data_IF_236474620527
#
_entry.id   IF_236474620527
#
_cell.length_a   1.000
_cell.length_b   1.000
_cell.length_c   1.000
_cell.angle_alpha   90.00
_cell.angle_beta   90.00
_cell.angle_gamma   90.00
#
_symmetry.space_group_name_H-M   'P 1'
#
loop_
_entity.id
_entity.type
_entity.pdbx_description
1 polymer ?
#
# COMPACT_ATOMS: atom_id res chain seq x y z
N UNK A 1 8.63 -14.39 -1.60
CA UNK A 1 8.10 -16.05 -1.73
C UNK A 1 8.90 -16.72 -0.59
N UNK A 2 8.98 -16.03 0.81
CA UNK A 2 8.92 -16.70 2.07
C UNK A 2 7.47 -16.53 2.78
N UNK A 3 6.90 -16.17 3.35
CA UNK A 3 5.69 -15.65 4.08
C UNK A 3 4.97 -16.41 2.96
N UNK A 4 4.26 -15.93 1.43
CA UNK A 4 3.39 -16.85 1.00
C UNK A 4 3.46 -18.19 1.03
N UNK A 5 4.92 -18.99 1.14
CA UNK A 5 4.54 -20.44 1.29
C UNK A 5 4.49 -21.05 2.45
N UNK A 6 4.62 -19.82 3.77
CA UNK A 6 3.87 -20.42 5.06
C UNK A 6 2.44 -20.61 5.08
N UNK A 7 2.41 -19.44 4.58
CA UNK A 7 0.82 -19.31 4.28
C UNK A 7 -0.06 -20.40 3.94
N UNK A 8 0.85 -21.08 2.09
CA UNK A 8 0.31 -22.15 1.48
C UNK A 8 0.06 -23.51 2.54
N UNK A 9 1.49 -23.50 2.83
CA UNK A 9 1.86 -24.67 4.07
C UNK A 9 0.81 -24.61 4.66
N UNK A 10 0.56 -23.71 5.74
CA UNK A 10 -1.10 -24.03 6.74
C UNK A 10 -2.21 -23.88 5.96
N UNK A 11 -2.29 -24.24 5.21
CA UNK A 11 -3.54 -24.65 4.14
C UNK A 11 -4.43 -22.90 3.52
N UNK A 12 -3.74 -21.55 3.76
CA UNK A 12 -4.45 -20.56 4.06
C UNK A 12 -4.01 -20.53 2.34
N UNK A 13 -5.91 -19.68 1.61
CA UNK A 13 -5.89 -18.93 0.45
C UNK A 13 -4.80 -17.43 0.21
N UNK A 14 -4.28 -17.26 -0.59
CA UNK A 14 -3.69 -16.03 -0.89
C UNK A 14 -3.93 -15.23 -1.99
N UNK A 15 -4.41 -13.91 -1.65
CA UNK A 15 -3.95 -12.84 -2.75
C UNK A 15 -3.07 -12.14 -2.84
N UNK A 16 -2.37 -12.15 -4.09
CA UNK A 16 -1.38 -11.37 -3.92
C UNK A 16 -1.60 -10.05 -5.21
N UNK A 17 -1.48 -8.75 -4.40
CA UNK A 17 -2.27 -7.35 -4.88
C UNK A 17 -1.08 -6.74 -5.12
N UNK A 18 0.27 -6.96 -5.40
CA UNK A 18 1.43 -6.01 -6.29
C UNK A 18 1.68 -5.23 -4.91
N UNK A 19 2.64 -4.30 -5.18
CA UNK A 19 2.56 -2.89 -4.63
C UNK A 19 1.05 -2.36 -4.51
N UNK A 20 0.94 -2.10 -3.18
CA UNK A 20 -0.33 -1.34 -2.61
C UNK A 20 -0.12 -0.65 -1.48
N UNK A 21 -1.03 0.69 -0.98
CA UNK A 21 -0.84 1.14 0.04
C UNK A 21 -1.14 0.50 1.30
N UNK A 22 -0.69 0.61 1.97
CA UNK A 22 -1.10 0.39 3.72
C UNK A 22 -2.94 0.29 3.96
N UNK A 23 -3.18 1.55 3.87
CA UNK A 23 -4.58 1.93 3.96
C UNK A 23 -5.20 1.06 2.80
N UNK A 24 -4.93 0.95 1.68
CA UNK A 24 -5.60 -0.52 0.61
C UNK A 24 -5.53 -1.42 0.55
N UNK A 25 -4.26 -1.95 1.64
CA UNK A 25 -4.77 -3.52 2.03
C UNK A 25 -5.72 -3.30 2.81
N UNK A 26 -5.64 -2.70 3.85
CA UNK A 26 -7.11 -2.52 5.15
C UNK A 26 -8.05 -2.57 4.58
N UNK A 27 -8.69 -1.86 3.52
CA UNK A 27 -9.57 -1.46 2.26
C UNK A 27 -10.27 -2.64 1.59
N UNK A 28 -8.99 -3.76 0.90
CA UNK A 28 -9.15 -4.81 0.58
C UNK A 28 -9.28 -5.74 0.83
N UNK A 29 -9.22 -5.81 2.09
CA UNK A 29 -9.11 -7.07 3.12
C UNK A 29 -10.83 -7.26 3.39
N UNK A 30 -11.00 -6.37 3.92
CA UNK A 30 -12.88 -6.57 4.00
C UNK A 30 -13.66 -6.46 2.66
N UNK A 31 -13.33 -6.17 1.79
CA UNK A 31 -13.70 -5.90 0.17
C UNK A 31 -13.61 -7.34 -0.58
N UNK A 32 -12.73 -8.09 -0.35
CA UNK A 32 -12.57 -9.26 -0.69
C UNK A 32 -13.13 -10.76 0.27
N UNK A 33 -13.95 -10.01 1.71
CA UNK A 33 -13.93 -11.12 2.68
C UNK A 33 -12.82 -11.66 3.42
N UNK A 34 -11.71 -11.18 3.16
CA UNK A 34 -10.37 -11.97 3.78
C UNK A 34 -10.40 -11.93 5.11
N UNK A 35 -9.79 -13.19 5.76
CA UNK A 35 -9.56 -13.12 7.33
C UNK A 35 -8.94 -11.92 7.89
N UNK A 36 -7.20 -11.98 7.08
CA UNK A 36 -6.37 -11.04 7.30
C UNK A 36 -5.82 -10.32 6.14
N UNK A 37 -5.27 -9.13 6.23
CA UNK A 37 -4.62 -8.14 5.21
C UNK A 37 -3.10 -8.30 5.62
N UNK A 38 -2.13 -8.58 4.77
CA UNK A 38 -0.70 -8.50 5.24
C UNK A 38 0.16 -7.39 4.33
N UNK A 39 0.73 -6.48 5.01
CA UNK A 39 1.45 -5.60 4.03
C UNK A 39 3.16 -5.97 4.34
N UNK A 40 4.01 -5.73 3.76
CA UNK A 40 5.27 -5.86 3.58
C UNK A 40 5.80 -4.72 3.52
N UNK A 41 6.11 -4.28 4.50
CA UNK A 41 6.57 -2.48 4.45
C UNK A 41 7.59 -2.23 6.11
N UNK A 42 8.42 -1.35 5.76
CA UNK A 42 8.53 -0.07 6.72
C UNK A 42 8.45 1.02 6.24
N UNK A 43 7.43 1.71 6.09
CA UNK A 43 6.64 2.94 5.96
C UNK A 43 7.67 3.93 5.45
N UNK A 44 8.23 5.23 6.28
CA UNK A 44 9.07 5.75 5.67
C UNK A 44 10.42 5.76 6.35
N UNK A 45 10.82 4.34 6.53
CA UNK A 45 12.31 4.11 6.72
C UNK A 45 13.14 3.65 5.46
N UNK A 46 14.30 3.86 5.49
CA UNK A 46 15.06 3.60 4.49
C UNK A 46 14.97 2.24 3.76
N UNK A 47 15.46 2.09 2.75
CA UNK A 47 15.33 0.60 1.65
C UNK A 47 15.86 -0.57 1.97
N UNK A 48 16.70 -0.94 3.35
CA UNK A 48 17.30 -1.72 3.82
C UNK A 48 16.45 -2.34 4.79
N UNK A 49 15.64 -1.43 5.37
CA UNK A 49 14.39 -1.85 6.25
C UNK A 49 13.21 -2.48 5.75
N UNK A 50 12.87 -3.31 6.45
CA UNK A 50 11.32 -4.01 6.07
C UNK A 50 10.46 -4.20 7.44
N UNK A 51 9.39 -4.37 7.19
CA UNK A 51 8.25 -5.14 8.32
C UNK A 51 7.43 -6.00 7.83
N UNK A 52 6.69 -6.63 8.79
CA UNK A 52 5.34 -6.97 8.63
C UNK A 52 3.93 -6.76 8.93
N UNK A 53 3.19 -5.73 8.70
CA UNK A 53 2.12 -5.43 9.73
C UNK A 53 0.77 -6.22 9.24
N UNK A 54 0.33 -6.65 10.00
CA UNK A 54 -0.80 -7.30 9.83
C UNK A 54 -2.55 -6.37 9.92
N UNK A 55 -3.66 -7.09 9.70
CA UNK A 55 -4.89 -6.32 9.70
C UNK A 55 -6.01 -7.31 9.99
N UNK A 56 -6.57 -7.16 10.76
CA UNK A 56 -7.81 -8.31 10.71
C UNK A 56 -8.74 -8.10 9.63
N UNK A 57 -9.55 -9.18 9.59
CA UNK A 57 -10.35 -9.27 8.28
C UNK A 57 -11.59 -8.05 8.31
N UNK A 58 -11.45 -6.74 9.43
CA UNK A 58 -12.06 -5.92 9.68
C UNK A 58 -11.88 -4.55 8.84
N UNK A 59 -10.36 -4.42 8.34
CA UNK A 59 -9.46 -4.21 7.81
C UNK A 59 -8.85 -3.37 9.34
N UNK A 60 -8.49 -3.83 10.24
CA UNK A 60 -8.13 -3.11 11.66
C UNK A 60 -6.90 -3.72 11.88
N UNK A 61 -5.76 -2.92 12.45
CA UNK A 61 -4.78 -4.19 13.70
C UNK A 61 -5.54 -4.68 14.31
N UNK A 62 -4.46 -5.91 14.15
CA UNK A 62 -4.68 -7.03 14.75
C UNK A 62 -4.69 -6.36 16.43
N UNK A 63 -5.74 -6.98 17.47
CA UNK A 63 -5.74 -7.28 18.69
C UNK A 63 -4.70 -7.77 18.95
N UNK A 64 -4.08 -7.58 20.43
CA UNK A 64 -3.01 -7.33 21.16
C UNK A 64 -3.15 -8.80 21.71
N UNK A 65 -4.35 -9.79 21.82
CA UNK A 65 -4.32 -10.72 22.16
C UNK A 65 -4.09 -12.28 20.75
N UNK A 66 -4.39 -11.77 20.10
CA UNK A 66 -3.74 -12.12 18.56
C UNK A 66 -2.40 -12.44 18.02
N UNK A 67 -1.85 -10.77 18.55
CA UNK A 67 -0.41 -10.32 18.48
C UNK A 67 0.66 -11.67 19.29
N UNK A 68 0.06 -11.45 20.41
CA UNK A 68 1.03 -12.55 21.58
C UNK A 68 0.33 -13.91 21.04
N UNK A 69 -0.78 -14.51 20.67
CA UNK A 69 -1.01 -15.87 20.54
C UNK A 69 0.09 -16.05 19.10
N UNK A 70 0.29 -14.64 18.27
CA UNK A 70 1.40 -15.17 17.08
C UNK A 70 2.71 -15.71 17.59
N UNK A 71 3.18 -14.57 18.99
CA UNK A 71 4.60 -14.36 19.30
C UNK A 71 4.44 -15.80 19.73
N UNK A 72 3.63 -16.25 20.78
CA UNK A 72 3.84 -17.62 21.33
C UNK A 72 3.82 -18.54 20.35
N UNK A 73 3.21 -18.89 19.08
CA UNK A 73 3.60 -19.73 18.07
C UNK A 73 4.84 -19.50 17.21
N UNK A 74 5.64 -18.67 17.36
CA UNK A 74 6.44 -18.53 16.46
C UNK A 74 7.70 -19.33 17.05
N UNK A 75 7.98 -19.83 18.47
CA UNK A 75 8.73 -20.42 19.26
C UNK A 75 7.88 -21.87 19.23
N UNK A 76 6.93 -22.29 18.79
CA UNK A 76 6.00 -23.41 18.51
C UNK A 76 7.16 -24.14 17.15
N UNK A 77 6.93 -25.51 16.86
CA UNK A 77 7.44 -26.56 15.63
C UNK A 77 6.60 -26.07 14.56
N UNK A 78 6.44 -25.76 13.97
CA UNK A 78 5.68 -25.32 12.55
C UNK A 78 4.43 -26.92 12.47
N UNK A 79 3.37 -26.85 11.77
CA UNK A 79 2.51 -27.49 11.78
C UNK A 79 2.46 -26.76 10.39
N UNK A 80 2.27 -28.41 9.05
CA UNK A 80 1.72 -28.06 8.05
C UNK A 80 0.39 -29.08 7.49
N UNK A 81 -0.22 -28.56 6.47
CA UNK A 81 -1.60 -29.60 6.00
C UNK A 81 -0.83 -30.40 4.97
N UNK A 82 -1.77 -31.52 4.90
CA UNK A 82 -1.83 -32.55 3.98
C UNK A 82 -1.63 -31.68 2.52
N UNK A 83 -1.20 -32.39 1.57
CA UNK A 83 -0.48 -31.96 0.18
C UNK A 83 -2.22 -31.67 -0.33
N UNK A 84 -2.70 -32.17 -0.59
CA UNK A 84 -4.42 -32.33 -0.89
C UNK A 84 -5.04 -30.92 -0.89
N UNK A 85 -4.49 -30.23 0.79
CA UNK A 85 -4.94 -28.84 1.59
C UNK A 85 -4.35 -28.29 1.43
N UNK A 86 -3.12 -28.14 0.88
CA UNK A 86 -2.13 -26.53 0.34
C UNK A 86 -2.88 -25.42 0.03
N UNK A 87 -3.25 -24.28 0.44
CA UNK A 87 -3.72 -22.74 0.39
C UNK A 87 -3.11 -22.72 -1.36
N UNK A 88 -3.92 -22.59 -2.38
CA UNK A 88 -3.81 -21.83 -3.25
C UNK A 88 -3.16 -20.12 -3.21
N UNK A 89 -2.81 -19.90 -4.59
CA UNK A 89 -1.77 -18.62 -4.51
C UNK A 89 -2.68 -18.02 -5.61
N UNK A 90 -3.26 -16.19 -5.55
CA UNK A 90 -3.51 -16.07 -6.71
C UNK A 90 -3.16 -14.53 -6.99
N UNK A 91 -3.56 -13.82 -8.32
CA UNK A 91 -2.64 -12.78 -8.53
C UNK A 91 -4.14 -11.68 -8.53
N UNK A 92 -4.15 -10.62 -7.93
CA UNK A 92 -5.34 -9.59 -8.24
C UNK A 92 -4.94 -8.89 -9.11
N UNK A 93 -5.45 -8.93 -10.36
CA UNK A 93 -4.66 -7.25 -11.21
C UNK A 93 -5.93 -6.04 -11.25
N UNK A 94 -6.71 -6.35 -10.93
CA UNK A 94 -7.68 -4.80 -10.84
C UNK A 94 -7.91 -4.61 -8.97
N UNK A 95 -6.95 -5.01 -8.38
CA UNK A 95 -6.61 -4.44 -6.70
C UNK A 95 -6.39 -2.71 -6.98
N UNK A 96 -5.74 -2.42 -7.79
CA UNK A 96 -5.33 -0.63 -7.99
C UNK A 96 -6.49 0.16 -7.93
N UNK A 97 -7.12 -0.30 -9.26
CA UNK A 97 -8.39 -0.16 -9.76
C UNK A 97 -9.44 0.34 -8.60
N UNK A 98 -9.68 -1.07 -8.10
CA UNK A 98 -10.66 -1.23 -6.91
C UNK A 98 -10.73 0.05 -5.93
N UNK A 99 -9.20 0.22 -5.32
CA UNK A 99 -8.86 0.83 -4.66
C UNK A 99 -8.72 2.27 -4.88
N UNK A 100 -8.05 2.93 -6.38
CA UNK A 100 -8.72 4.06 -7.03
C UNK A 100 -9.90 4.66 -6.76
N UNK A 101 -11.09 3.66 -7.18
CA UNK A 101 -12.13 3.96 -6.81
C UNK A 101 -12.61 4.35 -5.73
N UNK A 102 -12.59 3.85 -4.57
CA UNK A 102 -12.23 3.71 -3.47
C UNK A 102 -12.24 5.37 -3.26
N UNK A 103 -10.99 5.64 -3.01
CA UNK A 103 -10.40 6.99 -2.50
C UNK A 103 -11.51 8.00 -3.61
N UNK A 104 -11.66 7.56 -4.85
CA UNK A 104 -12.58 8.81 -5.58
C UNK A 104 -13.69 8.92 -4.97
N UNK A 105 -14.95 7.53 -4.39
CA UNK A 105 -15.29 7.97 -3.50
C UNK A 105 -15.55 8.52 -2.54
N UNK A 106 -14.53 8.70 -1.92
CA UNK A 106 -14.52 9.68 -0.55
C UNK A 106 -14.78 10.83 -0.90
N UNK A 107 -14.76 11.83 -2.35
CA UNK A 107 -15.45 13.16 -2.38
C UNK A 107 -16.88 12.98 -3.41
N UNK A 108 -17.38 14.06 -2.86
CA UNK A 108 -18.85 13.78 -3.96
C UNK A 108 -18.76 13.36 -5.21
N UNK A 109 -19.53 12.69 -6.21
CA UNK A 109 -19.68 12.51 -7.33
C UNK A 109 -19.88 13.93 -8.56
N UNK A 110 -20.09 14.77 -7.91
CA UNK A 110 -19.88 16.45 -8.81
C UNK A 110 -18.56 16.88 -8.33
N UNK A 111 -17.80 16.26 -7.71
CA UNK A 111 -16.58 17.23 -7.52
C UNK A 111 -15.58 16.79 -8.53
N UNK A 112 -14.82 18.38 -9.08
CA UNK A 112 -13.99 18.14 -10.26
C UNK A 112 -12.56 18.89 -9.76
N UNK A 113 -12.11 18.70 -9.97
CA UNK A 113 -10.39 19.19 -9.93
C UNK A 113 -9.92 19.57 -11.21
N UNK A 114 -10.87 19.89 -12.38
CA UNK A 114 -10.09 20.58 -13.53
C UNK A 114 -9.83 22.36 -12.87
N UNK A 115 -8.71 22.72 -13.22
CA UNK A 115 -7.94 23.94 -13.37
C UNK A 115 -6.94 23.33 -12.02
N UNK A 116 -6.91 22.53 -11.20
CA UNK A 116 -6.10 22.77 -10.16
C UNK A 116 -4.81 21.89 -10.93
N UNK A 117 -3.84 22.53 -10.30
CA UNK A 117 -2.87 22.20 -10.98
C UNK A 117 -1.93 21.57 -9.29
N UNK A 118 -1.43 20.21 -9.30
CA UNK A 118 -1.22 19.19 -8.28
C UNK A 118 0.87 18.38 -8.11
N UNK A 119 1.50 18.84 -7.08
CA UNK A 119 2.15 18.21 -7.19
C UNK A 119 2.36 17.23 -6.25
N UNK A 120 2.73 15.81 -6.83
CA UNK A 120 2.67 14.87 -5.91
C UNK A 120 4.07 13.98 -6.17
N UNK A 121 4.25 14.07 -4.46
CA UNK A 121 5.71 12.90 -4.43
C UNK A 121 4.95 12.06 -3.94
N UNK A 122 5.84 10.10 -4.60
CA UNK A 122 5.52 9.28 -4.14
C UNK A 122 6.05 8.86 -3.79
N UNK A 123 7.53 9.07 -3.27
CA UNK A 123 8.31 8.49 -2.60
C UNK A 123 8.99 7.21 -2.90
N UNK A 124 8.92 6.97 -4.07
CA UNK A 124 9.20 5.92 -4.82
C UNK A 124 8.52 4.64 -4.53
N UNK A 125 7.53 4.69 -3.46
CA UNK A 125 6.91 3.81 -2.82
C UNK A 125 5.37 3.53 -3.32
N UNK A 126 4.77 2.57 -2.54
CA UNK A 126 3.42 2.48 -2.96
C UNK A 126 2.50 3.18 -3.56
N UNK A 127 2.82 4.00 -3.47
CA UNK A 127 1.49 5.21 -4.04
C UNK A 127 2.05 5.36 -5.33
N UNK A 128 3.09 5.28 -6.04
CA UNK A 128 3.29 5.83 -7.45
C UNK A 128 2.49 5.55 -8.73
N UNK A 129 1.82 4.60 -8.52
CA UNK A 129 0.19 4.51 -10.11
C UNK A 129 -0.44 5.07 -9.26
N UNK A 130 -1.02 4.94 -7.62
CA UNK A 130 -2.41 5.14 -7.61
C UNK A 130 -2.53 6.67 -6.81
N UNK A 131 -1.98 7.63 -6.49
CA UNK A 131 -2.01 8.78 -6.06
C UNK A 131 -1.74 9.56 -7.27
N UNK A 132 -1.23 8.98 -8.22
CA UNK A 132 -1.91 9.84 -9.76
C UNK A 132 -2.84 9.70 -10.39
N UNK A 133 -3.03 8.51 -10.45
CA UNK A 133 -4.50 8.08 -11.05
C UNK A 133 -5.72 8.98 -10.65
N UNK A 134 -5.88 9.01 -9.21
CA UNK A 134 -7.04 9.27 -8.51
C UNK A 134 -7.15 10.80 -8.59
N UNK A 135 -5.87 11.83 -8.60
CA UNK A 135 -5.92 12.87 -8.92
C UNK A 135 -6.56 13.53 -10.19
N UNK A 136 -5.75 12.67 -11.07
CA UNK A 136 -6.00 13.01 -12.59
C UNK A 136 -7.03 12.26 -13.23
N UNK A 137 -7.89 11.11 -12.60
CA UNK A 137 -9.32 10.67 -13.03
C UNK A 137 -9.90 11.88 -12.47
N UNK A 138 -9.86 12.25 -11.15
CA UNK A 138 -10.46 13.70 -10.69
C UNK A 138 -10.68 14.95 -11.56
N UNK A 139 -9.68 15.26 -12.68
CA UNK A 139 -9.65 16.15 -13.36
C UNK A 139 -8.30 17.18 -12.97
N UNK A 140 -7.70 16.72 -11.96
CA UNK A 140 -6.09 17.78 -11.78
C UNK A 140 -5.11 17.72 -12.81
N UNK A 141 -4.63 18.67 -13.09
CA UNK A 141 -3.17 18.34 -13.69
C UNK A 141 -2.22 18.17 -12.50
N UNK A 142 -1.64 17.07 -13.09
CA UNK A 142 -0.85 16.01 -12.13
C UNK A 142 0.68 16.22 -12.29
N UNK A 143 1.77 16.93 -11.87
CA UNK A 143 3.02 16.57 -12.43
C UNK A 143 3.55 15.90 -10.67
N UNK A 144 4.25 14.42 -11.19
CA UNK A 144 4.28 13.38 -10.45
C UNK A 144 6.06 13.59 -9.92
N UNK A 145 6.69 13.49 -8.59
CA UNK A 145 8.01 13.47 -8.50
C UNK A 145 8.07 11.91 -7.83
N UNK A 146 9.40 11.36 -7.67
CA UNK A 146 9.64 10.14 -7.09
C UNK A 146 8.24 9.47 -7.40
N UNK A 147 8.29 8.86 -8.44
CA UNK A 147 7.47 7.33 -8.75
C UNK A 147 8.17 6.62 -9.70
N UNK A 148 9.16 6.62 -9.91
CA UNK A 148 9.59 5.79 -10.89
C UNK A 148 10.76 4.59 -9.79
N UNK A 149 10.08 3.56 -8.56
CA UNK A 149 10.77 2.98 -7.88
C UNK A 149 11.48 1.64 -8.67
N UNK A 150 12.83 1.52 -8.21
CA UNK A 150 13.34 0.46 -8.65
C UNK A 150 14.28 -0.26 -7.25
N UNK A 151 13.33 -0.74 -6.25
CA UNK A 151 13.47 -1.42 -5.05
C UNK A 151 14.61 -1.09 -4.08
N UNK A 152 15.29 0.26 -4.77
CA UNK A 152 16.48 0.64 -3.52
C UNK A 152 16.36 2.33 -3.60
N UNK A 153 15.34 3.04 -3.97
CA UNK A 153 15.26 4.36 -3.95
C UNK A 153 13.75 4.84 -3.29
N UNK A 154 13.22 3.85 -2.58
CA UNK A 154 12.34 4.58 -1.69
C UNK A 154 12.76 5.44 -0.58
N UNK A 155 11.95 6.17 -0.22
CA UNK A 155 12.26 7.17 0.54
C UNK A 155 14.15 7.92 0.72
N UNK A 156 14.32 7.91 -0.51
CA UNK A 156 15.75 8.26 -0.49
C UNK A 156 15.62 9.79 -1.22
N UNK A 157 15.31 10.80 -0.21
CA UNK A 157 15.41 12.17 -0.16
C UNK A 157 14.44 12.64 -1.02
N UNK A 158 12.81 12.31 -0.58
CA UNK A 158 12.00 12.38 -1.08
C UNK A 158 10.84 11.73 -0.23
N UNK A 159 10.02 12.24 -0.34
CA UNK A 159 8.58 11.62 0.30
C UNK A 159 7.96 12.80 1.74
N UNK A 160 7.10 11.91 2.15
CA UNK A 160 6.98 13.12 3.51
C UNK A 160 8.17 13.38 4.65
N UNK A 161 8.96 12.65 4.57
CA UNK A 161 10.14 12.60 5.37
C UNK A 161 11.43 14.00 4.78
N UNK A 162 11.29 14.07 3.45
CA UNK A 162 11.79 15.48 2.68
C UNK A 162 11.03 15.94 1.90
N UNK A 163 10.82 17.29 2.31
CA UNK A 163 9.65 18.38 1.50
C UNK A 163 10.84 18.83 0.38
N UNK A 164 12.09 19.35 0.68
CA UNK A 164 12.59 20.44 -0.47
C UNK A 164 12.74 20.25 -1.60
N UNK A 165 12.27 18.91 -2.22
CA UNK A 165 12.11 19.15 -3.41
C UNK A 165 10.84 19.10 -3.98
N UNK A 166 9.48 18.62 -3.37
CA UNK A 166 8.29 18.51 -3.50
C UNK A 166 7.85 20.78 -3.62
N UNK A 167 8.98 20.92 -2.63
CA UNK A 167 8.71 22.85 -2.30
C UNK A 167 9.40 23.40 -3.45
N UNK A 168 10.49 22.93 -4.06
CA UNK A 168 10.87 23.24 -5.12
C UNK A 168 9.79 23.16 -6.12
N UNK A 169 9.52 22.07 -6.77
CA UNK A 169 8.65 21.87 -8.12
C UNK A 169 7.38 21.87 -7.68
N UNK A 170 7.02 22.97 -6.48
CA UNK A 170 5.61 23.63 -6.41
C UNK A 170 5.55 25.02 -7.11
N UNK A 171 6.59 25.53 -6.54
CA UNK A 171 7.03 26.78 -6.98
C UNK A 171 7.47 26.61 -8.72
N UNK A 172 8.21 25.72 -9.17
CA UNK A 172 9.09 25.69 -10.56
C UNK A 172 7.68 25.44 -11.54
N UNK A 173 6.97 24.70 -10.90
CA UNK A 173 5.63 24.23 -11.84
C UNK A 173 4.25 24.87 -11.74
N UNK A 174 4.36 26.40 -10.71
CA UNK A 174 3.71 27.38 -10.30
C UNK A 174 1.97 26.03 -9.80
N UNK A 175 2.15 25.00 -9.21
CA UNK A 175 1.27 24.36 -8.80
C UNK A 175 0.11 25.14 -7.70
N UNK A 176 -1.06 24.85 -7.27
CA UNK A 176 -2.00 25.74 -6.34
C UNK A 176 -1.07 24.56 -5.21
N UNK A 177 -1.19 23.73 -4.95
CA UNK A 177 -0.85 22.72 -3.77
C UNK A 177 0.13 21.69 -4.29
N UNK A 178 1.29 21.26 -3.04
CA UNK A 178 1.72 19.79 -3.11
C UNK A 178 1.34 18.64 -2.40
N UNK A 179 1.47 17.21 -2.35
CA UNK A 179 1.27 16.70 -1.41
C UNK A 179 2.30 15.63 -1.64
N UNK A 180 3.02 15.37 -0.39
CA UNK A 180 4.19 14.00 -0.22
C UNK A 180 3.68 12.95 0.75
N UNK A 181 3.78 11.77 0.26
CA UNK A 181 3.27 10.70 0.69
C UNK A 181 4.61 10.12 1.11
N UNK A 182 4.76 8.69 2.36
CA UNK A 182 5.77 8.05 2.27
C UNK A 182 5.75 6.98 1.71
N UNK A 183 6.39 6.32 1.82
CA UNK A 183 7.27 4.87 1.72
C UNK A 183 6.07 4.19 1.16
N UNK A 184 4.98 3.78 2.54
CA UNK A 184 3.43 2.76 2.27
C UNK A 184 2.05 3.66 2.41
N UNK A 185 2.29 4.91 1.67
CA UNK A 185 0.95 5.96 1.78
C UNK A 185 0.29 6.58 2.63
#
# INVERSE_FOLDING_TARGET
SAFEAGLSASGADTLLLGPMPTPGIAYLTRTFHAEAGVVISASHNPHDDNGIKFFSGQGTKLPDDVELMIEELLDAPMTVVESARLGKVSRINDAAGRYIEFCKSSVPTSTDFNGLKVVLDCANGATYKIAPSVFRELGAEVTVLAASPNGLNINDKCGSTHLDGLQAAVVEHHADLGIAFDGDG
#
